data_IF_836626467245
#
_entry.id   IF_836626467245
#
_cell.length_a   1.000
_cell.length_b   1.000
_cell.length_c   1.000
_cell.angle_alpha   90.00
_cell.angle_beta   90.00
_cell.angle_gamma   90.00
#
_symmetry.space_group_name_H-M   'P 1'
#
loop_
_entity.id
_entity.type
_entity.pdbx_description
1 polymer ?
#
# COMPACT_ATOMS: atom_id res chain seq x y z
N UNK A 1 2.09 -2.23 -22.03
CA UNK A 1 1.41 -0.59 -21.54
C UNK A 1 2.49 0.30 -21.64
N UNK A 2 3.04 0.51 -22.16
CA UNK A 2 3.82 2.02 -22.58
C UNK A 2 3.37 2.43 -23.89
N UNK A 3 2.10 1.97 -24.38
CA UNK A 3 1.57 2.47 -25.31
C UNK A 3 -0.11 2.30 -25.34
N UNK A 4 -0.04 2.26 -23.98
CA UNK A 4 -1.47 2.52 -23.49
C UNK A 4 -1.71 4.03 -22.96
N UNK A 5 -2.72 5.31 -23.17
CA UNK A 5 -2.95 6.57 -22.31
C UNK A 5 -3.52 6.34 -21.34
N UNK A 6 -2.69 7.41 -20.92
CA UNK A 6 -3.39 7.53 -18.84
C UNK A 6 -4.24 7.10 -18.62
N UNK A 7 -5.49 7.94 -19.41
CA UNK A 7 -6.93 7.54 -18.78
C UNK A 7 -7.16 6.15 -18.86
N UNK A 8 -6.68 5.85 -20.06
CA UNK A 8 -7.21 4.01 -20.48
C UNK A 8 -6.50 3.41 -19.28
N UNK A 9 -5.09 3.33 -18.81
CA UNK A 9 -4.56 2.82 -17.77
C UNK A 9 -4.88 3.20 -16.49
N UNK A 10 -5.42 3.83 -15.84
CA UNK A 10 -6.33 4.49 -15.03
C UNK A 10 -7.41 3.75 -14.51
N UNK A 11 -8.47 3.88 -15.89
CA UNK A 11 -9.55 3.19 -15.75
C UNK A 11 -9.49 1.82 -15.79
N UNK A 12 -8.58 1.05 -16.68
CA UNK A 12 -8.44 -0.40 -16.22
C UNK A 12 -8.11 -0.83 -15.00
N UNK A 13 -7.36 -0.03 -14.25
CA UNK A 13 -6.79 -0.35 -12.76
C UNK A 13 -7.96 -0.05 -12.24
N UNK A 14 -9.05 0.91 -11.80
CA UNK A 14 -10.08 1.65 -11.28
C UNK A 14 -10.92 0.30 -11.19
N UNK A 15 -11.43 -0.06 -11.95
CA UNK A 15 -12.52 -1.05 -12.73
C UNK A 15 -12.01 -2.51 -12.35
N UNK A 16 -10.70 -2.57 -11.99
CA UNK A 16 -9.95 -3.84 -11.59
C UNK A 16 -9.92 -3.83 -9.84
N UNK A 17 -9.53 -2.98 -9.19
CA UNK A 17 -9.66 -2.89 -7.91
C UNK A 17 -10.53 -2.53 -7.09
N UNK A 18 -11.26 -1.15 -7.83
CA UNK A 18 -11.94 -0.21 -7.01
C UNK A 18 -13.19 -0.74 -6.17
N UNK A 19 -13.64 -2.10 -7.33
CA UNK A 19 -15.03 -2.97 -6.66
C UNK A 19 -15.29 -3.71 -5.09
N UNK A 20 -13.67 -4.18 -5.17
CA UNK A 20 -13.60 -4.87 -3.97
C UNK A 20 -12.78 -4.02 -2.84
N UNK A 21 -12.70 -3.00 -3.16
CA UNK A 21 -12.59 -2.07 -2.00
C UNK A 21 -13.59 -1.24 -1.41
N UNK A 22 -14.62 -0.93 -2.19
CA UNK A 22 -15.90 -0.37 -1.54
C UNK A 22 -16.88 -1.14 -1.12
N UNK A 23 -16.86 -3.02 -1.68
CA UNK A 23 -17.18 -4.37 -1.19
C UNK A 23 -16.97 -4.62 0.35
N UNK A 24 -15.44 -4.60 0.64
CA UNK A 24 -14.44 -4.54 1.68
C UNK A 24 -14.88 -3.68 2.74
N UNK A 25 -15.12 -2.17 2.22
CA UNK A 25 -15.50 -1.35 3.22
C UNK A 25 -17.06 -1.51 3.74
N UNK A 26 -17.50 -1.42 3.37
CA UNK A 26 -19.38 -1.49 3.23
C UNK A 26 -19.52 -2.74 4.14
N UNK A 27 -18.74 -3.83 3.77
CA UNK A 27 -18.92 -5.22 4.91
C UNK A 27 -17.86 -4.67 5.74
N UNK A 28 -17.15 -3.90 6.21
CA UNK A 28 -16.18 -3.95 7.37
C UNK A 28 -16.93 -2.63 7.93
N UNK A 29 -17.73 -1.80 7.55
CA UNK A 29 -18.85 -0.69 8.25
C UNK A 29 -19.89 -1.78 8.88
N UNK A 30 -20.33 -2.99 8.33
CA UNK A 30 -21.42 -3.57 8.85
C UNK A 30 -21.15 -4.14 10.23
N UNK A 31 -19.77 -5.04 9.73
CA UNK A 31 -19.32 -5.72 11.08
C UNK A 31 -18.42 -5.28 11.90
N UNK A 32 -17.99 -3.26 11.86
CA UNK A 32 -17.85 -2.39 13.10
C UNK A 32 -19.35 -2.13 13.89
N UNK A 33 -20.36 -2.24 13.47
CA UNK A 33 -21.40 -1.87 13.97
C UNK A 33 -22.27 -3.60 14.66
N UNK A 34 -21.86 -4.51 14.10
CA UNK A 34 -22.30 -5.52 14.56
C UNK A 34 -21.48 -6.47 15.71
N UNK A 35 -19.95 -6.13 15.66
CA UNK A 35 -18.60 -6.74 16.64
C UNK A 35 -18.59 -5.68 17.75
N UNK A 36 -19.55 -5.77 18.70
CA UNK A 36 -19.53 -5.55 20.04
C UNK A 36 -18.25 -6.78 20.53
N UNK A 37 -17.00 -6.39 20.99
CA UNK A 37 -15.75 -6.74 21.33
C UNK A 37 -15.03 -5.68 21.96
N UNK A 38 -15.03 -6.26 23.26
CA UNK A 38 -14.18 -5.68 24.55
C UNK A 38 -12.83 -5.43 24.20
N UNK A 39 -11.94 -6.24 23.19
CA UNK A 39 -10.88 -5.77 22.61
C UNK A 39 -10.76 -4.24 21.68
N UNK A 40 -11.77 -4.29 21.32
CA UNK A 40 -11.63 -2.55 20.96
C UNK A 40 -12.57 -1.70 21.37
N UNK A 41 -12.31 -0.98 22.52
CA UNK A 41 -13.64 -0.51 23.11
C UNK A 41 -13.95 1.12 22.47
N UNK A 42 -12.93 1.49 21.16
CA UNK A 42 -13.57 2.56 20.52
C UNK A 42 -14.76 2.45 19.78
N UNK A 43 -14.65 1.79 19.30
CA UNK A 43 -15.70 0.90 18.37
C UNK A 43 -17.49 1.64 19.01
N UNK A 44 -17.51 1.07 20.28
CA UNK A 44 -18.70 1.47 21.19
C UNK A 44 -19.06 3.22 21.27
N UNK A 45 -17.72 3.80 21.46
CA UNK A 45 -17.40 5.29 21.81
C UNK A 45 -17.40 5.80 20.26
N UNK A 46 -17.79 5.38 19.15
CA UNK A 46 -17.73 6.14 17.73
C UNK A 46 -19.37 6.42 17.57
N UNK A 47 -19.66 7.78 16.95
CA UNK A 47 -20.49 7.89 16.79
C UNK A 47 -20.66 8.15 15.10
N UNK A 48 -21.71 7.37 14.74
CA UNK A 48 -22.52 7.17 13.88
C UNK A 48 -21.94 8.09 12.33
N UNK A 49 -21.70 9.31 12.63
CA UNK A 49 -21.71 10.25 11.89
C UNK A 49 -20.01 9.86 11.37
N UNK A 50 -19.01 9.59 12.50
CA UNK A 50 -17.96 8.86 12.03
C UNK A 50 -17.39 7.75 11.43
N UNK A 51 -18.72 7.02 11.39
CA UNK A 51 -18.08 5.43 10.43
C UNK A 51 -18.49 5.99 9.20
N UNK A 52 -19.89 6.78 8.98
CA UNK A 52 -20.18 7.47 8.21
C UNK A 52 -19.06 7.51 6.87
N UNK A 53 -18.05 9.04 7.72
CA UNK A 53 -17.11 9.47 6.91
C UNK A 53 -16.13 8.14 6.78
N UNK A 54 -15.55 7.41 7.88
CA UNK A 54 -15.17 6.35 7.37
C UNK A 54 -15.31 5.29 6.10
N UNK A 55 -16.43 5.34 5.89
CA UNK A 55 -16.89 4.27 4.72
C UNK A 55 -16.40 5.43 3.59
N UNK A 56 -16.80 6.58 4.01
CA UNK A 56 -16.96 7.17 2.25
C UNK A 56 -15.16 7.42 2.08
N UNK A 57 -14.48 8.04 2.90
CA UNK A 57 -13.05 8.17 2.32
C UNK A 57 -12.09 6.86 2.46
N UNK A 58 -12.99 5.51 2.97
CA UNK A 58 -12.27 4.25 2.71
C UNK A 58 -12.65 3.47 1.14
N UNK A 59 -13.97 4.17 1.01
CA UNK A 59 -14.41 3.75 -0.68
C UNK A 59 -13.99 4.54 -1.66
N UNK A 60 -13.59 5.72 -1.11
CA UNK A 60 -12.26 6.65 -2.02
C UNK A 60 -10.76 6.09 -1.93
N UNK A 61 -10.55 5.43 -1.14
CA UNK A 61 -9.35 5.18 -0.51
C UNK A 61 -8.48 6.50 -0.55
N UNK A 62 -9.24 7.26 0.50
CA UNK A 62 -8.26 8.32 0.70
C UNK A 62 -7.91 7.82 2.48
N UNK A 63 -6.44 7.61 2.35
CA UNK A 63 -5.72 7.60 3.76
C UNK A 63 -6.16 8.38 5.14
N UNK A 64 -6.61 7.79 6.33
CA UNK A 64 -7.41 8.85 7.38
C UNK A 64 -5.85 9.12 8.39
N UNK A 65 -5.69 9.99 8.61
CA UNK A 65 -4.69 10.46 9.51
C UNK A 65 -5.34 9.48 11.29
N UNK A 66 -4.05 9.42 11.34
CA UNK A 66 -3.91 7.93 12.83
C UNK A 66 -4.91 8.83 13.86
N UNK A 67 -5.10 10.46 14.35
CA UNK A 67 -5.72 10.67 14.99
C UNK A 67 -7.97 10.70 14.53
N UNK A 68 -8.16 10.22 13.43
CA UNK A 68 -9.21 9.69 13.10
C UNK A 68 -9.38 8.29 13.35
N UNK A 69 -8.29 7.48 13.19
CA UNK A 69 -8.53 6.22 13.87
C UNK A 69 -9.64 6.05 14.85
N UNK A 70 -10.93 4.73 14.28
CA UNK A 70 -12.11 4.06 14.86
C UNK A 70 -11.63 2.99 15.73
N UNK A 71 -10.61 2.50 15.37
CA UNK A 71 -10.82 1.00 15.83
C UNK A 71 -9.69 0.57 17.31
N UNK A 72 -9.05 1.83 16.90
CA UNK A 72 -7.57 1.59 18.11
C UNK A 72 -6.48 0.86 16.95
N UNK A 73 -5.99 0.34 15.95
CA UNK A 73 -4.95 0.05 15.24
C UNK A 73 -3.94 1.19 14.34
N UNK A 74 -4.59 2.13 14.14
CA UNK A 74 -4.13 3.17 13.64
C UNK A 74 -3.89 2.79 12.00
N UNK A 75 -4.76 1.93 11.29
CA UNK A 75 -4.66 1.73 9.79
C UNK A 75 -5.41 3.03 9.16
N UNK A 76 -4.50 3.00 7.79
CA UNK A 76 -5.19 4.24 6.56
C UNK A 76 -6.67 3.78 6.55
N UNK A 77 -6.89 2.51 6.98
CA UNK A 77 -8.35 2.72 6.64
C UNK A 77 -9.32 1.60 7.53
N UNK A 78 -9.75 2.29 8.55
CA UNK A 78 -10.05 1.50 9.63
C UNK A 78 -11.16 0.35 9.47
N UNK A 79 -11.69 0.54 8.30
CA UNK A 79 -13.06 -0.23 8.10
C UNK A 79 -12.48 -1.58 6.97
N UNK A 80 -11.45 -1.36 6.52
CA UNK A 80 -10.36 -2.46 5.49
C UNK A 80 -9.40 -2.56 5.71
N UNK A 81 -8.69 -3.05 6.43
CA UNK A 81 -7.08 -2.78 6.96
C UNK A 81 -6.43 -3.51 5.68
N UNK A 82 -6.90 -4.08 4.98
CA UNK A 82 -6.21 -5.05 4.15
C UNK A 82 -5.75 -4.06 2.66
N UNK A 83 -6.75 -2.45 2.48
CA UNK A 83 -6.68 -1.77 1.43
C UNK A 83 -5.78 -1.08 1.49
N UNK A 84 -4.56 -0.99 2.85
CA UNK A 84 -3.38 -0.39 2.69
C UNK A 84 -2.34 -0.89 1.80
N UNK A 85 -2.65 -2.30 1.47
CA UNK A 85 -1.39 -2.23 0.44
C UNK A 85 -2.22 -2.02 -0.86
N UNK A 86 -3.46 -1.74 -1.09
CA UNK A 86 -4.09 -1.58 -2.31
C UNK A 86 -3.62 0.21 -2.55
N UNK A 87 -3.80 0.66 -1.96
CA UNK A 87 -3.47 2.20 -1.78
C UNK A 87 -1.85 2.53 -2.17
N UNK A 88 -0.56 1.45 -1.65
CA UNK A 88 0.41 1.72 -2.14
C UNK A 88 0.63 1.11 -3.44
N UNK A 89 -0.09 -0.04 -3.95
CA UNK A 89 -0.38 -0.24 -5.74
C UNK A 89 -0.70 1.16 -6.30
N UNK A 90 -1.99 1.75 -6.15
CA UNK A 90 -2.16 3.12 -6.22
C UNK A 90 -1.18 3.92 -6.62
N UNK A 91 -0.37 4.20 -5.47
CA UNK A 91 0.86 5.05 -5.91
C UNK A 91 1.52 4.40 -6.80
N UNK A 92 2.29 3.44 -6.82
CA UNK A 92 2.90 2.94 -8.01
C UNK A 92 2.69 3.08 -9.53
N UNK A 93 1.36 2.78 -9.26
CA UNK A 93 0.70 3.25 -10.38
C UNK A 93 0.80 4.56 -10.92
N UNK A 94 0.38 5.31 -10.17
CA UNK A 94 0.89 6.58 -10.34
C UNK A 94 1.91 7.52 -10.38
N UNK A 95 3.27 6.89 -10.05
CA UNK A 95 4.77 7.12 -10.15
C UNK A 95 4.91 6.51 -11.61
N UNK A 96 4.42 5.20 -11.74
CA UNK A 96 4.59 4.46 -13.33
C UNK A 96 3.70 5.54 -14.30
N UNK A 97 2.28 5.71 -13.92
CA UNK A 97 2.18 6.37 -15.23
C UNK A 97 2.78 8.01 -15.82
N UNK A 98 3.26 8.44 -14.60
CA UNK A 98 3.55 10.59 -14.51
C UNK A 98 4.75 10.07 -15.19
N UNK A 99 5.93 9.34 -14.13
CA UNK A 99 7.63 9.35 -14.49
C UNK A 99 8.25 8.12 -15.07
N UNK A 100 7.85 6.98 -14.55
CA UNK A 100 8.57 5.58 -14.17
C UNK A 100 8.89 5.25 -16.22
N UNK A 101 7.62 5.25 -16.60
CA UNK A 101 7.31 5.07 -18.00
C UNK A 101 8.14 5.72 -18.78
N UNK A 102 8.87 6.76 -18.72
CA UNK A 102 9.44 7.54 -19.10
C UNK A 102 11.45 7.19 -19.16
N UNK A 103 11.30 6.26 -18.26
CA UNK A 103 12.73 6.31 -17.98
C UNK A 103 13.57 4.91 -18.44
N UNK A 104 14.58 5.56 -19.12
CA UNK A 104 15.69 4.41 -19.92
C UNK A 104 16.22 2.98 -19.17
N UNK A 105 16.30 2.15 -19.76
CA UNK A 105 16.25 1.06 -19.03
C UNK A 105 17.44 0.78 -18.14
N UNK A 106 18.41 1.96 -18.35
CA UNK A 106 19.49 2.34 -17.08
C UNK A 106 19.04 2.85 -16.42
N UNK A 107 18.33 3.98 -16.41
CA UNK A 107 17.49 4.79 -15.39
C UNK A 107 16.94 3.97 -14.42
N UNK A 108 15.89 3.39 -15.09
CA UNK A 108 14.80 2.29 -14.17
C UNK A 108 15.61 1.51 -13.35
N UNK A 109 17.06 1.12 -13.99
CA UNK A 109 18.16 -0.15 -13.21
C UNK A 109 18.44 0.64 -11.66
N UNK A 110 19.29 1.79 -11.80
CA UNK A 110 19.53 2.53 -10.82
C UNK A 110 18.28 3.14 -10.19
N UNK A 111 16.98 3.22 -10.42
CA UNK A 111 15.80 3.44 -9.26
C UNK A 111 15.49 2.35 -8.66
N UNK A 112 15.92 0.69 -9.49
CA UNK A 112 15.94 -0.24 -8.88
C UNK A 112 16.83 -0.19 -7.51
N UNK A 113 18.46 -0.50 -8.00
CA UNK A 113 18.80 -0.27 -7.25
C UNK A 113 19.37 0.50 -6.10
N UNK A 114 18.92 1.91 -5.63
CA UNK A 114 18.32 2.42 -4.86
C UNK A 114 17.29 2.17 -3.94
N UNK A 115 16.06 1.39 -4.62
CA UNK A 115 14.71 1.21 -3.96
C UNK A 115 15.27 -0.34 -3.16
N UNK A 116 16.36 -1.10 -3.85
CA UNK A 116 17.10 -1.95 -3.20
C UNK A 116 17.71 -1.79 -1.65
N UNK A 117 18.24 -0.25 -1.66
CA UNK A 117 19.13 -0.35 -0.94
C UNK A 117 18.04 0.37 0.80
N UNK A 118 17.27 0.93 0.47
CA UNK A 118 15.78 1.01 1.32
C UNK A 118 15.47 -0.54 1.78
N UNK A 119 15.25 -0.62 0.69
CA UNK A 119 14.93 -1.97 1.49
C UNK A 119 15.67 -3.18 2.17
N UNK A 120 16.98 -2.81 2.19
CA UNK A 120 18.57 -3.57 2.93
C UNK A 120 18.52 -2.63 3.79
N UNK A 121 18.36 -1.87 4.10
CA UNK A 121 18.03 -0.42 5.16
C UNK A 121 16.99 -0.67 6.21
N UNK A 122 16.07 -1.26 6.23
CA UNK A 122 14.79 -1.60 7.03
C UNK A 122 15.13 -3.27 7.54
N UNK A 123 15.36 -4.31 6.15
CA UNK A 123 16.00 -5.73 6.43
C UNK A 123 16.91 -5.97 7.65
N UNK A 124 18.09 -5.08 7.54
CA UNK A 124 19.19 -5.35 8.83
C UNK A 124 19.01 -4.07 9.89
N UNK A 125 18.17 -3.32 9.43
CA UNK A 125 17.46 -2.32 10.89
C UNK A 125 18.40 -1.04 10.80
N UNK A 126 19.29 -0.95 9.89
CA UNK A 126 20.49 -0.09 9.99
C UNK A 126 19.66 1.64 10.15
N UNK A 127 18.48 1.85 9.96
CA UNK A 127 18.00 2.92 10.59
C UNK A 127 18.55 4.19 9.95
N UNK A 128 18.90 4.51 8.40
CA UNK A 128 19.97 5.77 8.07
C UNK A 128 19.08 6.72 8.41
N UNK A 129 17.91 6.86 8.84
CA UNK A 129 16.80 8.18 8.17
C UNK A 129 16.56 8.67 9.89
N UNK A 130 16.96 7.90 10.81
CA UNK A 130 16.05 7.74 12.32
C UNK A 130 15.10 7.68 12.28
N UNK A 131 14.52 6.67 11.28
CA UNK A 131 13.02 6.83 11.33
C UNK A 131 12.10 5.37 12.09
N UNK A 132 13.57 4.20 12.09
CA UNK A 132 12.92 2.91 12.98
C UNK A 132 12.93 2.76 14.69
N UNK A 133 13.61 3.64 15.07
CA UNK A 133 14.07 3.35 16.62
C UNK A 133 12.84 2.79 17.33
N UNK A 134 11.75 3.42 16.77
CA UNK A 134 10.51 2.87 17.84
C UNK A 134 10.04 1.46 17.72
N UNK A 135 11.04 1.14 16.92
CA UNK A 135 10.36 -0.55 16.00
C UNK A 135 11.12 -1.54 16.88
N UNK A 136 11.17 -1.60 18.19
CA UNK A 136 12.49 -2.85 18.98
C UNK A 136 11.85 -3.99 18.67
N UNK A 137 10.13 -4.51 19.01
CA UNK A 137 9.78 -5.50 18.37
C UNK A 137 9.84 -5.73 16.86
N UNK A 138 10.06 -4.97 16.50
CA UNK A 138 9.69 -5.63 15.04
C UNK A 138 11.06 -4.82 13.73
N UNK A 139 12.28 -5.06 14.67
CA UNK A 139 13.10 -4.83 13.93
C UNK A 139 13.79 -6.27 13.21
N UNK A 140 14.52 -5.53 12.26
CA UNK A 140 15.31 -6.90 11.01
C UNK A 140 13.92 -7.55 10.80
N UNK A 141 12.61 -7.14 10.74
CA UNK A 141 11.18 -7.11 9.70
C UNK A 141 10.89 -6.04 8.84
N UNK A 142 10.56 -6.79 7.82
CA UNK A 142 8.69 -5.68 7.06
C UNK A 142 7.97 -5.46 7.59
N UNK A 143 7.17 -5.96 8.49
CA UNK A 143 6.00 -5.18 9.18
C UNK A 143 6.00 -4.13 9.47
N UNK A 144 4.65 -3.39 8.92
CA UNK A 144 4.89 -2.28 8.88
C UNK A 144 3.89 -1.48 7.21
N UNK A 145 3.79 -0.58 7.55
CA UNK A 145 3.02 0.40 6.13
C UNK A 145 1.69 0.58 6.23
N UNK A 146 0.69 0.51 7.03
CA UNK A 146 -0.85 0.40 7.22
C UNK A 146 -0.92 1.68 7.95
N UNK A 147 -0.22 2.51 8.43
CA UNK A 147 -0.36 4.12 9.02
C UNK A 147 0.29 4.98 8.04
N UNK A 148 -0.26 6.55 8.52
CA UNK A 148 0.78 7.38 8.42
C UNK A 148 1.69 7.77 9.00
N UNK A 149 1.74 7.39 9.82
CA UNK A 149 3.40 7.55 10.17
C UNK A 149 4.44 7.64 9.73
N UNK A 150 5.95 8.72 10.05
CA UNK A 150 7.12 8.41 9.21
C UNK A 150 7.29 6.90 9.20
N UNK A 151 7.56 6.15 10.34
CA UNK A 151 8.43 4.82 10.51
C UNK A 151 7.38 4.08 9.06
N UNK A 152 6.00 4.47 9.78
CA UNK A 152 5.02 3.75 8.49
C UNK A 152 4.98 3.85 7.00
N UNK A 153 4.77 5.06 6.67
CA UNK A 153 5.23 5.75 5.62
C UNK A 153 6.25 5.21 5.23
N UNK A 154 7.78 4.80 5.52
CA UNK A 154 9.27 4.76 5.19
C UNK A 154 8.88 3.14 4.92
N UNK A 155 8.70 2.32 5.56
CA UNK A 155 8.31 0.50 5.61
C UNK A 155 7.30 0.70 4.31
N UNK A 156 6.27 1.28 4.17
CA UNK A 156 5.43 1.25 3.15
C UNK A 156 5.69 1.68 1.81
N UNK A 157 6.27 2.85 1.29
CA UNK A 157 7.37 2.87 0.87
C UNK A 157 8.36 2.40 -0.04
N UNK A 158 9.19 1.57 1.00
CA UNK A 158 10.20 0.96 0.71
C UNK A 158 9.78 -0.79 0.12
N UNK A 159 8.41 -1.48 0.59
CA UNK A 159 8.14 -2.62 0.32
C UNK A 159 7.30 -2.10 -1.14
N UNK A 160 7.07 -1.32 -1.17
CA UNK A 160 6.56 -0.85 -2.59
C UNK A 160 7.47 -1.03 -4.02
N UNK A 161 8.45 -0.22 -3.63
CA UNK A 161 9.26 0.66 -4.91
C UNK A 161 9.93 -0.51 -5.27
N UNK A 162 11.05 -1.40 -4.64
CA UNK A 162 11.33 -2.60 -5.00
C UNK A 162 11.11 -3.67 -5.88
N UNK A 163 10.27 -4.16 -5.17
CA UNK A 163 9.29 -5.53 -5.72
C UNK A 163 8.74 -4.76 -7.38
N UNK A 164 7.81 -3.83 -6.99
CA UNK A 164 7.10 -2.94 -8.30
C UNK A 164 8.13 -3.18 -9.35
N UNK A 165 9.02 -2.22 -9.25
CA UNK A 165 9.69 -1.76 -10.43
C UNK A 165 10.76 -2.78 -10.90
N UNK A 166 11.46 -4.08 -10.02
CA UNK A 166 12.24 -4.56 -10.35
C UNK A 166 11.12 -5.31 -11.52
N UNK A 167 9.95 -5.90 -11.27
CA UNK A 167 9.14 -6.34 -11.69
C UNK A 167 8.81 -5.61 -13.05
N UNK A 168 8.92 -4.39 -13.35
CA UNK A 168 8.75 -3.04 -14.62
C UNK A 168 10.02 -3.60 -15.15
N UNK A 169 11.15 -3.81 -14.43
CA UNK A 169 12.55 -3.74 -14.96
C UNK A 169 12.99 -5.24 -15.76
N UNK A 170 12.99 -6.04 -15.06
CA UNK A 170 12.57 -7.71 -15.82
C UNK A 170 11.55 -7.60 -17.05
N UNK A 171 10.78 -7.48 -17.26
CA UNK A 171 9.51 -6.83 -17.97
C UNK A 171 10.15 -6.22 -19.17
N UNK A 172 10.57 -4.82 -19.05
CA UNK A 172 11.59 -4.31 -19.90
C UNK A 172 13.07 -4.61 -20.60
N UNK A 173 13.74 -5.70 -20.32
CA UNK A 173 14.73 -6.68 -20.31
C UNK A 173 14.58 -7.80 -21.00
N UNK A 174 13.29 -8.28 -21.22
CA UNK A 174 13.06 -9.50 -21.83
C UNK A 174 13.63 -10.54 -21.69
N UNK A 175 14.52 -10.66 -20.39
CA UNK A 175 15.01 -11.64 -20.13
C UNK A 175 13.62 -12.68 -19.04
N UNK A 176 12.46 -12.94 -19.64
CA UNK A 176 11.94 -13.62 -19.19
C UNK A 176 12.22 -15.25 -19.25
N UNK A 177 12.15 -16.05 -17.95
CA UNK A 177 12.53 -17.41 -18.06
C UNK A 177 11.55 -18.00 -18.32
N UNK A 178 11.07 -19.16 -19.96
CA UNK A 178 10.18 -19.80 -20.64
C UNK A 178 10.63 -20.72 -19.74
N UNK A 179 9.59 -20.78 -19.00
CA UNK A 179 9.49 -22.60 -18.21
C UNK A 179 8.36 -23.28 -19.00
N UNK A 180 9.11 -24.18 -19.73
CA UNK A 180 8.00 -25.36 -20.87
C UNK A 180 6.91 -26.19 -20.68
N UNK A 181 6.89 -25.95 -18.71
CA UNK A 181 5.37 -26.78 -18.51
C UNK A 181 5.48 -25.52 -17.14
N UNK A 182 4.39 -24.45 -17.53
CA UNK A 182 3.94 -23.93 -16.65
C UNK A 182 2.94 -24.61 -16.15
N UNK A 183 2.33 -24.42 -14.10
CA UNK A 183 1.31 -25.19 -13.98
C UNK A 183 0.20 -24.39 -14.61
N UNK A 184 -0.76 -25.09 -15.21
CA UNK A 184 -2.11 -24.49 -15.37
C UNK A 184 -2.93 -24.84 -14.07
#
# INVERSE_FOLDING_TARGET
>A
WDRMSIKDFFKRRLVRLHPMVIMGTLIGAVFFYLGDCSAFPLIMETPWWKVLLMVLLGCLMIPTPVSWDIRGWWEVNSLNGPTWSLMWEYIANILYALFIRHFSKVALGIFVALAALLTIDIAFNIDTFGLLATREAAAYTFIGGWSLTPDQLYIGISRLLYPFFVGLLLSRVNKLIKIKRGFY
#
